data_IF_436881954587
#
_entry.id   IF_436881954587
#
_cell.length_a   1.000
_cell.length_b   1.000
_cell.length_c   1.000
_cell.angle_alpha   90.00
_cell.angle_beta   90.00
_cell.angle_gamma   90.00
#
_symmetry.space_group_name_H-M   'P 1'
#
loop_
_entity.id
_entity.type
_entity.pdbx_description
1 polymer ?
#
# COMPACT_ATOMS: atom_id res chain seq x y z
N UNK A 1 -13.51 -4.15 12.18
CA UNK A 1 -12.37 -2.97 12.44
C UNK A 1 -13.33 -1.93 11.88
N UNK A 2 -14.19 -1.43 10.98
CA UNK A 2 -14.90 -0.75 10.33
C UNK A 2 -16.13 0.01 11.46
N UNK A 3 -16.12 -0.35 12.49
CA UNK A 3 -16.76 0.10 13.85
C UNK A 3 -15.98 1.36 14.78
N UNK A 4 -15.13 0.72 14.57
CA UNK A 4 -13.45 1.54 15.72
C UNK A 4 -12.79 2.54 14.96
N UNK A 5 -13.38 3.23 13.64
CA UNK A 5 -13.28 4.20 13.27
C UNK A 5 -13.70 5.57 13.16
N UNK A 6 -13.43 6.68 13.56
CA UNK A 6 -14.38 7.61 13.41
C UNK A 6 -15.07 7.83 12.77
N UNK A 7 -14.95 7.33 10.79
CA UNK A 7 -15.92 7.14 9.92
C UNK A 7 -15.42 5.94 9.39
N UNK A 8 -15.98 5.23 8.21
CA UNK A 8 -16.21 4.51 7.67
C UNK A 8 -17.08 4.01 5.67
N UNK A 9 -16.23 3.92 4.91
CA UNK A 9 -16.67 3.84 3.83
C UNK A 9 -16.32 2.76 2.86
N UNK A 10 -17.14 1.83 2.22
CA UNK A 10 -17.28 0.61 1.29
C UNK A 10 -16.49 0.78 0.14
N UNK A 11 -15.35 -0.40 -0.27
CA UNK A 11 -14.69 -0.54 -1.15
C UNK A 11 -15.13 -1.68 -2.25
N UNK A 12 -14.97 -1.76 -3.39
CA UNK A 12 -15.33 -3.06 -3.86
C UNK A 12 -16.66 -2.72 -4.72
N UNK A 13 -17.65 -2.25 -4.17
CA UNK A 13 -18.84 -2.46 -5.05
C UNK A 13 -19.42 -0.89 -5.43
N UNK A 14 -19.83 -0.22 -6.43
CA UNK A 14 -20.96 0.55 -6.80
C UNK A 14 -20.84 1.38 -8.10
N UNK A 15 -21.18 2.11 -8.67
CA UNK A 15 -21.48 2.50 -10.05
C UNK A 15 -19.91 2.77 -10.93
N UNK A 16 -19.48 2.99 -10.20
CA UNK A 16 -18.00 3.63 -10.48
C UNK A 16 -17.11 2.76 -11.02
N UNK A 17 -17.21 1.46 -11.14
CA UNK A 17 -16.66 -0.08 -11.23
C UNK A 17 -17.34 -0.83 -12.13
N UNK A 18 -16.63 -1.64 -13.09
CA UNK A 18 -17.23 -2.47 -14.12
C UNK A 18 -17.67 -3.73 -13.37
N UNK A 19 -17.50 -3.78 -12.65
CA UNK A 19 -18.17 -5.39 -11.73
C UNK A 19 -17.46 -5.04 -10.42
N UNK A 20 -18.24 -5.89 -9.50
CA UNK A 20 -17.80 -6.47 -8.01
C UNK A 20 -16.87 -6.85 -8.34
N UNK A 21 -15.61 -6.77 -6.99
CA UNK A 21 -14.46 -6.82 -6.46
C UNK A 21 -14.92 -7.86 -5.29
N UNK A 22 -14.05 -8.88 -5.88
CA UNK A 22 -14.06 -10.30 -4.62
C UNK A 22 -13.57 -9.72 -2.93
N UNK A 23 -14.04 -10.55 -1.97
CA UNK A 23 -13.89 -10.37 -0.88
C UNK A 23 -12.37 -9.60 0.03
N UNK A 24 -10.94 -10.31 -0.95
CA UNK A 24 -10.03 -9.56 -0.49
C UNK A 24 -9.27 -8.58 -1.94
N UNK A 25 -10.09 -8.50 -3.30
CA UNK A 25 -9.76 -7.51 -4.49
C UNK A 25 -9.84 -6.23 -3.64
N UNK A 26 -11.42 -6.45 -3.26
CA UNK A 26 -11.50 -5.08 -2.95
C UNK A 26 -10.58 -4.26 -1.41
N UNK A 27 -9.58 -4.70 -1.07
CA UNK A 27 -8.83 -4.34 -0.48
C UNK A 27 -7.39 -4.09 -1.12
N UNK A 28 -7.30 -4.92 -1.96
CA UNK A 28 -6.10 -4.89 -3.08
C UNK A 28 -6.11 -3.68 -3.96
N UNK A 29 -7.38 -3.48 -4.49
CA UNK A 29 -7.48 -2.49 -5.20
C UNK A 29 -7.03 -0.87 -4.45
N UNK A 30 -5.69 -0.20 -5.23
CA UNK A 30 -4.87 0.74 -4.74
C UNK A 30 -6.09 1.99 -5.40
N UNK A 31 -6.76 2.07 -6.50
CA UNK A 31 -7.54 3.02 -6.98
C UNK A 31 -9.02 3.26 -5.92
N UNK A 32 -9.57 2.21 -5.19
CA UNK A 32 -10.48 2.15 -4.31
C UNK A 32 -9.97 2.91 -3.00
N UNK A 33 -8.87 2.92 -2.49
CA UNK A 33 -8.08 3.36 -1.10
C UNK A 33 -7.46 4.94 -1.65
N UNK A 34 -7.48 4.78 -2.54
CA UNK A 34 -7.07 6.38 -2.67
C UNK A 34 -8.25 6.91 -3.01
N UNK A 35 -9.09 6.55 -3.62
CA UNK A 35 -10.98 7.14 -3.90
C UNK A 35 -11.36 7.50 -2.68
N UNK A 36 -11.38 6.37 -1.37
CA UNK A 36 -11.48 6.49 -0.22
C UNK A 36 -11.19 7.89 0.65
N UNK A 37 -9.94 7.96 0.46
CA UNK A 37 -8.75 8.88 1.26
C UNK A 37 -8.69 10.21 0.28
N UNK A 38 -9.44 9.92 -0.55
CA UNK A 38 -10.05 11.81 -1.07
C UNK A 38 -11.13 11.73 -0.79
N UNK A 39 -12.28 11.17 -0.72
CA UNK A 39 -13.60 10.98 0.07
C UNK A 39 -13.74 11.61 0.92
N UNK A 40 -12.90 11.06 1.94
CA UNK A 40 -12.63 11.33 3.77
C UNK A 40 -12.04 12.31 4.01
N UNK A 41 -11.36 12.99 2.82
CA UNK A 41 -10.34 13.95 3.10
C UNK A 41 -8.95 13.42 4.18
N UNK A 42 -8.48 12.49 3.99
CA UNK A 42 -7.40 12.04 4.58
C UNK A 42 -6.05 12.26 4.20
N UNK A 43 -5.02 12.90 5.20
CA UNK A 43 -4.07 13.37 4.69
C UNK A 43 -2.92 12.13 4.91
N UNK A 44 -3.65 11.25 5.53
CA UNK A 44 -2.13 10.26 5.34
C UNK A 44 -2.96 8.62 5.31
N UNK A 45 -2.25 7.97 4.66
CA UNK A 45 -2.56 6.23 4.77
C UNK A 45 -1.70 5.35 5.38
N UNK A 46 -2.30 4.59 6.52
CA UNK A 46 -1.50 3.26 7.16
C UNK A 46 -1.78 2.58 6.53
N UNK A 47 -1.01 1.31 5.89
CA UNK A 47 -0.79 0.13 5.31
C UNK A 47 -1.29 -1.09 6.16
N UNK A 48 -0.52 -0.50 7.24
CA UNK A 48 -1.06 -1.97 8.05
C UNK A 48 0.11 -3.17 7.47
N UNK A 49 -0.05 -4.53 7.47
CA UNK A 49 1.03 -5.25 7.38
C UNK A 49 -0.55 -6.19 6.33
N UNK A 50 0.88 -6.73 5.09
CA UNK A 50 0.28 -7.58 3.99
C UNK A 50 -0.85 -6.60 3.38
N UNK A 51 -1.35 -6.84 2.05
CA UNK A 51 -2.69 -6.13 1.40
C UNK A 51 -1.29 -5.31 0.34
N UNK A 52 -1.43 -4.16 0.74
CA UNK A 52 -0.67 -3.18 0.11
C UNK A 52 0.58 -2.54 0.66
N UNK A 53 0.96 -3.08 1.66
CA UNK A 53 2.28 -2.77 2.78
C UNK A 53 3.58 -2.82 1.71
N UNK A 54 3.87 -3.76 1.08
CA UNK A 54 4.91 -3.31 0.81
C UNK A 54 4.80 -3.45 -0.94
N UNK A 55 3.78 -2.80 -1.64
CA UNK A 55 3.06 -2.07 -2.99
C UNK A 55 4.52 -0.78 -2.86
N UNK A 56 5.27 -0.60 -3.92
CA UNK A 56 5.85 0.43 -3.93
C UNK A 56 4.89 1.24 -4.97
N UNK A 57 4.08 0.84 -5.54
CA UNK A 57 2.92 1.36 -6.94
C UNK A 57 1.91 2.13 -5.81
N UNK A 58 1.46 1.49 -4.86
CA UNK A 58 0.74 2.02 -3.92
C UNK A 58 1.10 3.12 -3.16
N UNK A 59 2.12 3.05 -2.67
CA UNK A 59 3.39 4.39 -1.49
C UNK A 59 2.98 5.83 -3.16
N UNK A 60 3.45 5.47 -4.57
CA UNK A 60 3.60 5.85 -5.64
C UNK A 60 2.42 6.70 -5.56
N UNK A 61 1.11 5.95 -5.98
CA UNK A 61 -0.40 6.50 -5.82
C UNK A 61 -0.56 7.50 -4.14
N UNK A 62 0.05 7.18 -3.24
CA UNK A 62 -0.49 7.90 -2.31
C UNK A 62 0.33 9.58 -2.55
N UNK A 63 1.58 9.02 -3.12
CA UNK A 63 2.04 10.27 -3.37
C UNK A 63 1.87 10.72 -4.76
N UNK A 64 0.87 10.64 -5.65
CA UNK A 64 0.94 11.56 -6.75
C UNK A 64 -0.78 11.76 -6.53
N UNK A 65 -1.55 11.56 -5.10
CA UNK A 65 -2.71 12.08 -5.18
C UNK A 65 -2.31 13.23 -3.73
N UNK A 66 -1.21 13.53 -3.21
CA UNK A 66 -0.95 14.29 -1.85
C UNK A 66 -0.79 14.03 -1.00
N UNK A 67 -1.38 12.51 -0.57
CA UNK A 67 -1.63 11.20 0.78
C UNK A 67 0.12 11.26 1.08
N UNK A 68 -0.03 11.29 2.75
CA UNK A 68 1.26 10.74 3.15
C UNK A 68 1.40 8.80 3.04
N UNK A 69 1.58 8.42 2.90
CA UNK A 69 2.34 7.07 3.12
C UNK A 69 3.16 6.96 4.25
N UNK A 70 2.48 5.88 5.14
CA UNK A 70 2.99 6.13 6.35
C UNK A 70 3.84 4.84 6.61
N UNK A 71 4.93 4.58 6.20
CA UNK A 71 5.65 3.78 5.94
C UNK A 71 7.23 3.95 4.82
N UNK A 72 7.96 3.58 4.44
CA UNK A 72 9.30 3.41 4.46
C UNK A 72 9.17 3.98 2.57
N UNK A 73 10.38 4.75 1.53
CA UNK A 73 9.84 4.63 0.20
C UNK A 73 9.41 3.92 -0.77
N UNK A 74 8.90 4.34 -1.84
CA UNK A 74 8.74 3.42 -2.87
C UNK A 74 10.44 2.74 -3.41
N UNK A 75 11.16 3.82 -3.95
CA UNK A 75 13.00 3.35 -3.59
C UNK A 75 12.96 1.96 -2.71
N UNK A 76 12.97 2.44 -1.43
CA UNK A 76 13.31 1.35 -0.62
C UNK A 76 12.45 0.13 -0.86
N UNK A 77 11.00 -0.01 -0.45
CA UNK A 77 10.66 -1.35 -1.02
C UNK A 77 10.91 -1.89 -2.20
N UNK A 78 11.29 -1.44 -3.38
CA UNK A 78 11.88 -2.38 -4.81
C UNK A 78 13.22 -2.66 -4.67
N UNK A 79 13.83 -1.99 -3.85
CA UNK A 79 15.06 -2.46 -2.83
C UNK A 79 15.27 -3.53 -2.06
N UNK A 80 14.46 -3.31 -1.08
CA UNK A 80 14.56 -4.52 -0.31
C UNK A 80 13.90 -5.55 -0.51
N UNK A 81 12.23 -5.17 -1.39
CA UNK A 81 11.35 -6.55 -1.40
C UNK A 81 11.71 -7.56 -2.79
N UNK A 82 12.86 -7.48 -3.14
CA UNK A 82 13.23 -8.57 -4.09
C UNK A 82 14.26 -8.90 -2.85
N UNK A 83 14.13 -10.07 -2.55
CA UNK A 83 15.30 -10.88 -1.86
C UNK A 83 16.86 -11.05 -2.06
N UNK A 84 16.56 -11.02 -3.27
CA UNK A 84 18.41 -10.80 -4.10
C UNK A 84 18.74 -10.00 -3.89
N UNK A 85 17.98 -8.80 -4.42
CA UNK A 85 18.70 -7.59 -4.56
C UNK A 85 19.30 -7.04 -2.83
N UNK A 86 18.14 -7.36 -2.09
CA UNK A 86 17.76 -6.84 -0.57
C UNK A 86 19.44 -7.69 -0.07
N UNK A 87 19.36 -9.19 -0.49
CA UNK A 87 20.92 -10.37 -0.26
C UNK A 87 21.87 -9.12 -0.76
N UNK A 88 22.12 -8.65 -1.93
CA UNK A 88 23.00 -8.08 -2.60
C UNK A 88 23.53 -6.71 -2.27
N UNK A 89 22.44 -6.01 -1.36
CA UNK A 89 22.49 -5.44 -0.46
C UNK A 89 22.92 -5.73 0.79
N UNK A 90 22.83 -6.20 1.57
CA UNK A 90 23.44 -6.90 2.45
C UNK A 90 25.04 -7.12 2.65
N UNK A 91 25.11 -7.89 1.09
CA UNK A 91 26.99 -8.38 1.38
C UNK A 91 27.60 -6.41 0.79
N UNK A 92 27.25 -5.95 0.28
CA UNK A 92 27.90 -4.34 -0.24
C UNK A 92 28.43 -4.06 1.54
N UNK A 93 27.20 -4.01 2.04
CA UNK A 93 27.48 -3.59 3.79
C UNK A 93 27.94 -4.52 4.21
N UNK A 94 28.86 -5.09 4.41
CA UNK A 94 29.20 -6.17 5.05
C UNK A 94 28.63 -7.08 6.28
N UNK A 95 27.30 -6.77 5.55
CA UNK A 95 26.14 -7.86 6.45
C UNK A 95 26.48 -9.10 6.15
N UNK A 96 26.95 -10.12 7.24
CA UNK A 96 26.79 -11.77 7.13
C UNK A 96 25.15 -12.18 6.25
N UNK A 97 25.55 -13.46 5.01
CA UNK A 97 24.57 -13.56 4.51
C UNK A 97 24.56 -15.23 4.18
N UNK A 98 23.58 -16.49 4.63
CA UNK A 98 23.42 -17.59 4.07
C UNK A 98 23.80 -18.10 2.81
N UNK A 99 25.00 -18.67 2.26
CA UNK A 99 24.92 -18.79 1.02
C UNK A 99 24.24 -19.61 0.46
#
# INVERSE_FOLDING_TARGET
>A
HRFKADESYQVGRGPHLKKDMGPIESYLSIEEVIRVARLSGADAIHPGYGLLSESPEFAEACAQAGITFIGPKPDTMRRLGNKVAARNLAIEVGVPVVP
#
